data_IF_609231662147
#
_entry.id   IF_609231662147
#
_cell.length_a   1.000
_cell.length_b   1.000
_cell.length_c   1.000
_cell.angle_alpha   90.00
_cell.angle_beta   90.00
_cell.angle_gamma   90.00
#
_symmetry.space_group_name_H-M   'P 1'
#
loop_
_entity.id
_entity.type
_entity.pdbx_description
1 polymer ?
#
# COMPACT_ATOMS: atom_id res chain seq x y z
N UNK A 1 -8.59 26.05 23.31
CA UNK A 1 -8.82 25.01 21.99
C UNK A 1 -9.68 24.36 21.69
N UNK A 2 -10.45 24.60 20.37
CA UNK A 2 -11.35 23.87 20.18
C UNK A 2 -11.57 22.54 20.08
N UNK A 3 -12.70 22.13 20.74
CA UNK A 3 -12.70 20.16 21.31
C UNK A 3 -12.60 19.36 20.29
N UNK A 4 -12.82 19.64 19.04
CA UNK A 4 -13.03 18.89 17.63
C UNK A 4 -12.41 19.45 17.27
N UNK A 5 -11.07 19.72 16.93
CA UNK A 5 -9.87 20.01 16.05
C UNK A 5 -9.04 18.16 16.43
N UNK A 6 -8.80 17.71 14.79
CA UNK A 6 -8.40 16.88 15.13
C UNK A 6 -6.83 17.21 14.68
N UNK A 7 -5.72 16.70 15.35
CA UNK A 7 -4.40 16.75 15.33
C UNK A 7 -3.84 15.41 14.35
N UNK A 8 -3.55 15.90 13.14
CA UNK A 8 -2.42 14.98 12.34
C UNK A 8 -1.41 14.18 12.83
N UNK A 9 -1.52 14.83 13.57
CA UNK A 9 -0.10 14.16 15.04
C UNK A 9 -0.09 12.14 15.33
N UNK A 10 0.64 11.88 14.80
CA UNK A 10 0.38 10.25 14.98
C UNK A 10 -0.60 9.39 14.02
N UNK A 11 -1.21 10.08 13.08
CA UNK A 11 -2.06 9.42 11.73
C UNK A 11 -0.83 8.26 11.22
N UNK A 12 -1.85 7.73 10.81
CA UNK A 12 -0.89 6.40 9.95
C UNK A 12 -2.07 5.95 8.57
N UNK A 13 -1.02 5.77 7.69
CA UNK A 13 -1.23 5.00 6.42
C UNK A 13 -1.30 3.80 6.31
N UNK A 14 -1.89 2.95 5.33
CA UNK A 14 -1.71 1.74 5.55
C UNK A 14 -2.01 1.29 4.15
N UNK A 15 -1.31 0.53 3.77
CA UNK A 15 -0.93 0.19 2.01
C UNK A 15 -1.48 -1.27 2.46
N UNK A 16 -2.51 -2.30 1.25
CA UNK A 16 -3.02 -3.46 1.69
C UNK A 16 -3.86 -4.08 2.47
N UNK A 17 -4.30 -5.20 1.97
CA UNK A 17 -5.41 -5.95 2.96
C UNK A 17 -5.18 -7.19 3.43
N UNK A 18 -5.83 -7.36 4.60
CA UNK A 18 -5.13 -8.59 5.10
C UNK A 18 -6.14 -10.11 4.36
N UNK A 19 -5.34 -10.71 4.28
CA UNK A 19 -5.90 -12.36 3.23
C UNK A 19 -6.20 -13.51 4.37
N UNK A 20 -6.08 -14.41 3.50
CA UNK A 20 -6.35 -15.56 3.61
C UNK A 20 -4.56 -16.15 4.03
N UNK A 21 -4.27 -16.60 4.92
CA UNK A 21 -2.99 -17.41 4.41
C UNK A 21 -2.29 -18.28 3.68
N UNK A 22 -1.20 -18.52 3.20
CA UNK A 22 -0.61 -18.93 2.32
C UNK A 22 0.02 -19.75 2.70
N UNK A 23 0.17 -21.40 2.38
CA UNK A 23 1.23 -22.42 2.50
C UNK A 23 2.38 -22.47 2.12
N UNK A 24 3.64 -22.56 3.09
CA UNK A 24 4.84 -22.80 2.18
C UNK A 24 5.22 -23.82 2.46
N UNK A 25 5.41 -24.20 1.20
CA UNK A 25 6.37 -25.79 0.67
C UNK A 25 7.72 -25.93 0.83
N UNK A 26 8.36 -24.52 0.23
CA UNK A 26 9.87 -24.26 0.35
C UNK A 26 10.28 -22.70 0.01
N UNK A 27 11.73 -22.41 0.83
CA UNK A 27 11.69 -21.24 0.24
C UNK A 27 13.87 -21.51 0.10
N UNK A 28 14.13 -20.25 -0.80
CA UNK A 28 15.38 -20.72 -1.20
C UNK A 28 15.99 -20.06 -0.10
N UNK A 29 17.31 -19.95 -0.30
CA UNK A 29 18.64 -19.18 0.27
C UNK A 29 19.25 -18.79 -0.70
N UNK A 30 18.47 -17.32 -1.12
CA UNK A 30 18.91 -16.58 -2.26
C UNK A 30 18.12 -14.77 -1.94
N UNK A 31 18.89 -14.25 -2.65
CA UNK A 31 18.44 -12.66 -2.98
C UNK A 31 17.81 -12.22 -4.21
N UNK A 32 16.69 -11.79 -4.19
CA UNK A 32 15.32 -11.93 -3.05
C UNK A 32 15.07 -13.85 -2.87
N UNK A 33 14.73 -14.02 -1.55
CA UNK A 33 13.88 -15.01 -1.51
C UNK A 33 13.15 -15.61 -1.96
N UNK A 34 12.87 -16.65 -2.95
CA UNK A 34 11.91 -17.36 -3.37
C UNK A 34 11.16 -18.15 -2.71
N UNK A 35 9.72 -17.64 -2.45
CA UNK A 35 8.89 -18.83 -1.76
C UNK A 35 8.03 -19.54 -2.71
N UNK A 36 7.57 -20.99 -2.48
CA UNK A 36 6.97 -22.00 -2.85
C UNK A 36 5.53 -21.85 -2.29
N UNK A 37 4.60 -21.51 -2.92
CA UNK A 37 3.59 -21.86 -2.54
C UNK A 37 2.25 -22.26 -3.29
N UNK A 38 1.83 -23.50 -3.18
CA UNK A 38 0.82 -23.81 -4.33
C UNK A 38 -0.37 -23.28 -4.53
N UNK A 39 -0.64 -22.76 -6.06
CA UNK A 39 -1.66 -21.97 -6.22
C UNK A 39 -2.20 -20.96 -5.19
N UNK A 40 -1.14 -20.11 -4.51
CA UNK A 40 -0.92 -19.05 -3.72
C UNK A 40 -1.70 -17.82 -4.25
N UNK A 41 -1.98 -17.33 -5.47
CA UNK A 41 -3.27 -16.38 -5.74
C UNK A 41 -2.49 -14.89 -5.79
N UNK A 42 -1.54 -14.79 -4.95
CA UNK A 42 -0.57 -13.02 -4.55
C UNK A 42 -0.16 -12.96 -5.98
N UNK A 43 -0.39 -11.21 -6.25
CA UNK A 43 -0.36 -10.37 -6.91
C UNK A 43 0.94 -9.61 -6.53
N UNK A 44 1.34 -8.97 -7.82
CA UNK A 44 2.95 -8.27 -7.19
C UNK A 44 2.24 -7.19 -6.91
N UNK A 45 3.35 -6.93 -5.70
CA UNK A 45 2.92 -5.26 -4.75
C UNK A 45 2.11 -6.31 -3.86
N UNK A 46 1.39 -7.63 -3.26
CA UNK A 46 0.89 -7.83 -1.61
C UNK A 46 1.43 -8.19 -0.93
N UNK A 47 1.50 -7.22 0.55
CA UNK A 47 2.31 -7.52 1.24
C UNK A 47 1.87 -8.63 2.04
N UNK A 48 2.71 -8.89 2.70
CA UNK A 48 2.57 -10.76 3.59
C UNK A 48 3.55 -10.73 4.88
N UNK A 49 3.58 -11.08 5.32
CA UNK A 49 3.87 -10.94 6.71
C UNK A 49 4.50 -12.82 6.85
N UNK A 50 5.26 -13.48 7.06
CA UNK A 50 5.53 -15.30 7.19
C UNK A 50 5.82 -15.44 8.80
N UNK A 51 5.55 -16.81 8.91
CA UNK A 51 5.18 -16.76 10.12
C UNK A 51 5.67 -18.38 9.90
N UNK A 52 5.86 -18.97 11.21
CA UNK A 52 5.78 -20.39 11.62
C UNK A 52 6.61 -21.34 10.40
N UNK A 53 7.76 -21.00 10.38
CA UNK A 53 8.26 -21.46 8.99
C UNK A 53 9.40 -22.36 10.28
N UNK A 54 9.57 -23.53 9.85
CA UNK A 54 11.03 -24.50 10.66
C UNK A 54 12.26 -24.34 10.05
N UNK A 55 13.15 -24.50 10.42
CA UNK A 55 14.64 -24.31 9.85
C UNK A 55 15.08 -23.06 10.24
N UNK A 56 14.35 -22.47 8.84
CA UNK A 56 14.86 -20.87 8.32
C UNK A 56 14.03 -20.16 9.52
N UNK A 57 14.42 -19.61 10.48
CA UNK A 57 13.24 -19.13 11.56
C UNK A 57 14.02 -17.92 11.61
N UNK A 58 14.87 -17.50 11.11
CA UNK A 58 15.22 -15.68 10.82
C UNK A 58 14.19 -14.83 9.98
N UNK A 59 13.32 -15.70 8.98
CA UNK A 59 12.61 -15.17 8.02
C UNK A 59 10.96 -14.90 9.26
N UNK A 60 11.31 -15.72 10.26
CA UNK A 60 9.60 -15.54 10.64
C UNK A 60 9.27 -13.97 11.28
N UNK A 61 8.40 -13.50 11.31
CA UNK A 61 7.69 -12.11 11.92
C UNK A 61 8.14 -11.28 10.41
N UNK A 62 8.64 -11.23 9.44
CA UNK A 62 9.59 -10.76 8.06
C UNK A 62 8.20 -10.19 7.80
N UNK A 63 8.07 -9.03 7.25
CA UNK A 63 6.96 -8.29 6.52
C UNK A 63 7.52 -7.62 5.04
N UNK A 64 7.23 -8.48 4.14
CA UNK A 64 7.43 -8.17 2.50
C UNK A 64 6.76 -8.34 1.75
N UNK A 65 6.91 -7.39 0.44
CA UNK A 65 6.26 -7.46 -1.15
C UNK A 65 6.86 -8.34 -1.45
N UNK A 66 5.66 -9.16 -2.68
CA UNK A 66 5.70 -9.94 -3.39
C UNK A 66 6.09 -9.83 -4.90
N UNK A 67 6.73 -10.83 -5.20
CA UNK A 67 6.70 -10.28 -6.83
C UNK A 67 6.69 -11.85 -7.17
N UNK A 68 5.11 -11.45 -7.88
CA UNK A 68 4.90 -12.82 -8.95
C UNK A 68 5.85 -13.87 -9.93
N UNK A 69 6.52 -14.91 -9.62
CA UNK A 69 7.40 -15.27 -10.48
C UNK A 69 6.64 -16.73 -11.45
N UNK A 70 5.54 -17.21 -11.06
CA UNK A 70 4.91 -18.28 -11.43
C UNK A 70 3.20 -18.23 -10.67
N UNK A 71 2.42 -19.44 -11.00
CA UNK A 71 1.34 -19.68 -9.87
C UNK A 71 1.21 -19.98 -8.68
N UNK A 72 2.49 -20.94 -8.70
CA UNK A 72 2.99 -21.83 -7.10
C UNK A 72 4.33 -21.01 -6.73
N UNK A 73 5.00 -19.91 -7.10
CA UNK A 73 6.24 -19.38 -6.69
C UNK A 73 5.78 -17.82 -6.93
N UNK A 74 6.71 -17.28 -5.97
CA UNK A 74 6.62 -15.94 -5.37
C UNK A 74 8.10 -15.06 -4.87
N UNK A 75 8.34 -14.18 -5.10
CA UNK A 75 9.95 -13.67 -4.20
C UNK A 75 9.50 -12.68 -3.46
N UNK A 76 10.03 -12.49 -2.00
CA UNK A 76 10.28 -11.70 -1.43
C UNK A 76 11.15 -10.61 -1.22
N UNK A 77 10.43 -9.32 -2.00
CA UNK A 77 11.36 -8.18 -2.37
C UNK A 77 12.03 -7.64 -1.38
N UNK A 78 13.40 -7.19 -1.36
CA UNK A 78 14.15 -7.31 -0.23
C UNK A 78 14.80 -7.84 0.53
N UNK A 79 14.43 -9.12 0.68
CA UNK A 79 15.09 -10.74 1.94
C UNK A 79 16.13 -10.69 0.83
N UNK A 80 16.81 -10.73 1.70
CA UNK A 80 18.28 -11.50 1.59
C UNK A 80 18.33 -12.56 2.39
N UNK A 81 18.47 -13.93 2.22
CA UNK A 81 18.07 -15.20 2.51
C UNK A 81 19.14 -16.22 2.70
N UNK A 82 20.38 -15.53 1.50
CA UNK A 82 21.85 -16.43 1.86
C UNK A 82 22.46 -17.04 2.83
N UNK A 83 22.68 -15.68 3.67
CA UNK A 83 22.89 -15.98 5.02
C UNK A 83 21.84 -16.97 5.82
N UNK A 84 20.67 -17.35 5.76
CA UNK A 84 19.89 -17.81 6.40
C UNK A 84 20.02 -19.26 6.62
N UNK A 85 19.48 -19.95 7.84
CA UNK A 85 19.10 -21.38 7.81
C UNK A 85 18.24 -21.94 6.67
N UNK A 86 18.72 -23.39 6.47
CA UNK A 86 18.08 -23.93 5.43
C UNK A 86 17.02 -24.04 6.12
N UNK A 87 15.60 -23.97 5.03
CA UNK A 87 14.68 -23.78 5.25
C UNK A 87 13.95 -25.67 5.51
N UNK A 88 13.20 -26.26 6.44
CA UNK A 88 13.44 -27.66 6.95
C UNK A 88 11.53 -27.80 6.17
N UNK A 89 10.93 -27.19 6.96
CA UNK A 89 9.23 -27.17 6.64
C UNK A 89 8.84 -26.33 7.53
N UNK A 90 7.16 -26.12 6.80
CA UNK A 90 6.07 -25.66 7.60
C UNK A 90 5.64 -24.02 7.15
N UNK A 91 5.28 -23.11 7.70
CA UNK A 91 5.32 -21.56 7.66
C UNK A 91 3.97 -21.28 6.88
N UNK A 92 3.15 -20.11 7.05
CA UNK A 92 2.55 -19.61 6.01
C UNK A 92 2.82 -18.19 5.93
N UNK A 93 2.53 -17.56 4.55
CA UNK A 93 2.95 -16.08 4.27
C UNK A 93 1.07 -15.66 4.32
N UNK A 94 0.99 -14.34 5.09
CA UNK A 94 -0.44 -14.53 5.57
C UNK A 94 -0.37 -12.95 4.68
N UNK A 95 -1.10 -12.25 3.64
CA UNK A 95 -1.49 -10.69 2.84
C UNK A 95 -1.68 -10.19 4.21
N UNK A 96 -1.38 -9.38 4.76
CA UNK A 96 -1.24 -8.13 5.70
C UNK A 96 -1.21 -6.72 4.97
N UNK A 97 -1.86 -5.82 5.87
CA UNK A 97 -1.86 -4.25 5.48
C UNK A 97 -0.37 -3.97 6.09
N UNK A 98 0.23 -3.09 5.58
CA UNK A 98 1.86 -2.39 5.33
C UNK A 98 1.26 -0.77 5.91
N UNK A 99 1.97 -0.53 7.00
CA UNK A 99 2.22 0.72 7.61
C UNK A 99 3.45 1.58 6.46
N UNK A 100 2.86 2.59 5.99
CA UNK A 100 4.20 3.47 5.55
C UNK A 100 4.56 4.39 6.52
N UNK A 101 5.65 3.84 6.82
CA UNK A 101 6.24 4.67 7.25
C UNK A 101 7.26 5.79 8.11
N UNK A 102 7.69 6.58 8.51
CA UNK A 102 8.33 7.92 8.85
C UNK A 102 7.73 9.00 7.53
N UNK A 103 6.60 8.58 7.60
CA UNK A 103 5.08 9.80 7.18
C UNK A 103 4.89 11.21 7.81
N UNK A 104 5.45 12.16 7.03
CA UNK A 104 5.61 13.76 7.50
C UNK A 104 4.57 14.35 7.27
N UNK A 105 3.41 14.17 5.96
CA UNK A 105 2.40 15.17 5.80
C UNK A 105 1.45 14.50 4.98
N UNK A 106 0.68 14.83 4.31
CA UNK A 106 -0.57 14.55 3.26
C UNK A 106 -1.35 15.70 2.86
N UNK A 107 -2.10 15.17 1.32
CA UNK A 107 -3.15 16.37 1.25
C UNK A 107 -3.35 15.53 0.18
N UNK A 108 -4.95 15.97 -0.72
CA UNK A 108 -5.84 15.27 -1.37
C UNK A 108 -6.82 14.90 -0.51
N UNK A 109 -8.09 13.80 -1.45
CA UNK A 109 -8.87 13.42 -1.01
C UNK A 109 -9.94 14.67 -1.78
N UNK A 110 -9.76 15.26 -2.29
CA UNK A 110 -10.61 16.73 -3.00
C UNK A 110 -11.46 16.14 -3.93
N UNK A 111 -12.55 15.24 -3.89
CA UNK A 111 -13.63 14.84 -4.65
C UNK A 111 -14.32 15.85 -5.14
N UNK A 112 -14.27 15.60 -6.88
CA UNK A 112 -15.13 16.50 -7.48
C UNK A 112 -16.30 15.63 -8.21
N UNK A 113 -17.47 15.83 -8.37
CA UNK A 113 -18.32 15.68 -9.42
C UNK A 113 -18.10 16.36 -10.47
N UNK A 114 -18.74 15.91 -11.79
CA UNK A 114 -18.51 16.41 -13.19
C UNK A 114 -19.91 16.96 -13.11
N UNK A 115 -19.90 18.44 -14.25
CA UNK A 115 -21.28 19.02 -13.81
C UNK A 115 -22.31 18.54 -14.97
N UNK A 116 -23.20 18.05 -15.61
CA UNK A 116 -24.03 17.44 -16.59
C UNK A 116 -24.97 18.52 -16.64
N UNK A 117 -24.35 19.61 -18.08
CA UNK A 117 -25.34 20.32 -18.30
C UNK A 117 -27.05 19.72 -19.07
N UNK A 118 -28.13 20.54 -18.11
CA UNK A 118 -29.43 20.22 -18.78
C UNK A 118 -30.33 21.26 -19.10
N UNK A 119 -29.48 22.16 -19.28
CA UNK A 119 -30.35 23.29 -19.85
C UNK A 119 -31.19 23.51 -21.24
N UNK A 120 -32.36 23.56 -21.09
CA UNK A 120 -33.09 23.53 -22.47
C UNK A 120 -33.95 24.93 -22.84
N UNK A 121 -33.87 24.55 -24.02
CA UNK A 121 -35.14 26.40 -24.72
C UNK A 121 -35.85 26.90 -23.57
N UNK A 122 -36.45 25.92 -23.07
CA UNK A 122 -37.41 26.91 -22.04
C UNK A 122 -36.76 26.95 -20.22
N UNK A 123 -35.55 26.94 -20.55
CA UNK A 123 -34.55 27.11 -19.20
C UNK A 123 -34.55 28.55 -19.02
N UNK A 124 -34.61 29.47 -17.85
CA UNK A 124 -34.69 30.87 -17.71
C UNK A 124 -33.10 31.36 -16.87
N UNK A 125 -32.52 30.07 -16.97
CA UNK A 125 -30.87 30.27 -16.19
C UNK A 125 -30.64 28.58 -16.72
N UNK A 126 -28.78 28.57 -16.71
CA UNK A 126 -28.04 27.48 -16.63
C UNK A 126 -28.71 26.88 -15.33
N UNK A 127 -29.03 25.03 -15.91
CA UNK A 127 -29.68 23.69 -15.33
C UNK A 127 -28.30 22.95 -15.09
N UNK A 128 -27.63 22.25 -14.35
CA UNK A 128 -26.82 21.37 -14.22
C UNK A 128 -27.15 19.95 -13.16
N UNK A 129 -26.84 18.97 -13.42
CA UNK A 129 -26.96 18.11 -12.56
C UNK A 129 -25.38 17.38 -12.37
N UNK A 130 -25.49 16.97 -11.11
CA UNK A 130 -23.96 16.45 -10.89
C UNK A 130 -23.61 15.44 -11.26
N UNK A 131 -22.81 14.76 -11.87
CA UNK A 131 -22.52 13.77 -12.51
C UNK A 131 -21.64 13.03 -11.62
N UNK A 132 -20.85 11.83 -12.28
CA UNK A 132 -19.47 10.92 -11.57
C UNK A 132 -18.62 11.60 -10.99
N UNK A 133 -18.57 11.13 -9.63
CA UNK A 133 -17.65 12.13 -8.97
C UNK A 133 -16.12 11.27 -9.38
N UNK A 134 -15.34 12.02 -9.00
CA UNK A 134 -13.87 11.81 -9.27
C UNK A 134 -13.42 12.21 -8.11
N UNK A 135 -12.67 11.29 -7.01
CA UNK A 135 -12.16 11.50 -6.05
C UNK A 135 -10.78 12.20 -6.19
N UNK A 136 -9.84 12.54 -7.11
CA UNK A 136 -8.74 12.76 -7.02
C UNK A 136 -7.26 12.06 -7.10
N UNK A 137 -6.99 12.75 -6.27
CA UNK A 137 -5.50 12.23 -5.66
C UNK A 137 -5.02 12.11 -4.42
N UNK A 138 -4.72 11.20 -3.76
CA UNK A 138 -3.78 11.41 -2.35
C UNK A 138 -2.41 11.43 -2.78
N UNK A 139 -1.77 12.40 -2.04
CA UNK A 139 -0.01 12.47 -2.18
C UNK A 139 0.20 12.82 -0.75
N UNK A 140 1.38 12.40 -0.38
CA UNK A 140 2.11 12.55 1.13
C UNK A 140 3.87 12.13 0.71
N UNK A 141 4.72 12.97 1.70
CA UNK A 141 5.81 12.86 2.03
C UNK A 141 6.20 11.68 2.87
N UNK A 142 7.14 11.03 2.72
CA UNK A 142 7.86 10.69 3.85
C UNK A 142 9.64 10.33 3.56
N UNK A 143 9.87 10.20 4.70
CA UNK A 143 11.20 10.07 5.17
C UNK A 143 11.77 8.71 4.59
N UNK A 144 12.78 8.65 3.15
CA UNK A 144 12.83 7.60 2.49
C UNK A 144 13.44 6.30 3.71
N UNK A 145 13.11 5.08 3.05
CA UNK A 145 13.98 3.86 3.91
C UNK A 145 13.71 2.00 2.81
N UNK A 146 14.81 1.75 2.69
CA UNK A 146 15.16 0.70 2.05
C UNK A 146 14.18 -0.37 2.98
N UNK A 147 14.22 -0.23 4.02
CA UNK A 147 13.36 -1.69 4.65
C UNK A 147 11.95 -1.37 5.15
N UNK A 148 11.44 -0.45 4.61
CA UNK A 148 9.67 -0.43 5.23
C UNK A 148 9.05 -0.95 4.15
N UNK A 149 8.17 -1.81 4.68
CA UNK A 149 7.28 -2.32 3.64
C UNK A 149 6.24 -1.63 3.00
N UNK A 150 5.72 -0.59 3.78
CA UNK A 150 4.87 0.39 3.34
C UNK A 150 5.28 1.62 2.29
N UNK A 151 6.48 1.61 2.18
CA UNK A 151 6.80 2.56 0.59
C UNK A 151 7.09 1.46 -0.14
N UNK A 152 7.49 0.32 0.25
CA UNK A 152 8.19 -0.53 -1.20
C UNK A 152 6.87 -1.38 -1.46
N UNK A 153 5.76 -1.39 -0.89
CA UNK A 153 4.26 -1.61 -1.60
C UNK A 153 4.39 -0.35 -2.27
N UNK A 154 4.12 0.71 -1.80
CA UNK A 154 3.86 2.05 -2.66
C UNK A 154 4.35 2.31 -3.96
N UNK A 155 5.71 1.38 -4.01
CA UNK A 155 6.83 1.22 -5.22
C UNK A 155 6.44 0.50 -5.82
N UNK A 156 6.02 -0.72 -5.73
CA UNK A 156 5.32 -2.02 -6.34
C UNK A 156 4.45 -1.40 -6.69
N UNK A 157 3.35 -0.59 -6.37
CA UNK A 157 1.99 -0.86 -7.04
C UNK A 157 2.11 0.34 -8.13
N UNK A 158 3.42 1.21 -7.94
CA UNK A 158 3.74 2.17 -9.23
C UNK A 158 4.27 1.27 -10.47
N UNK A 159 4.93 0.20 -9.81
CA UNK A 159 5.75 -0.40 -11.11
C UNK A 159 4.96 -1.85 -11.92
N UNK A 160 3.59 -2.11 -11.11
CA UNK A 160 3.33 -2.97 -11.35
C UNK A 160 1.99 -2.68 -12.00
N UNK A 161 1.78 -1.65 -12.64
CA UNK A 161 0.30 -1.24 -13.84
C UNK A 161 -0.46 -2.13 -13.22
N UNK A 162 -0.94 -2.63 -12.75
CA UNK A 162 -1.71 -3.35 -11.61
C UNK A 162 -2.82 -2.94 -10.94
N UNK A 163 -3.68 -4.13 -9.92
CA UNK A 163 -4.78 -4.09 -9.62
C UNK A 163 -4.51 -2.89 -8.20
N UNK A 164 -5.71 -1.79 -8.43
CA UNK A 164 -5.74 -0.67 -7.18
C UNK A 164 -5.20 -1.70 -5.45
N UNK A 165 -4.52 -1.05 -4.91
CA UNK A 165 -4.52 -1.22 -3.49
C UNK A 165 -5.57 -0.60 -2.58
N UNK A 166 -5.82 -1.31 -1.25
CA UNK A 166 -6.41 -0.31 -0.28
C UNK A 166 -5.62 0.28 0.16
N UNK A 167 -5.85 1.59 0.56
CA UNK A 167 -5.43 2.48 1.39
C UNK A 167 -6.64 2.82 2.43
N UNK A 168 -5.98 2.89 3.83
CA UNK A 168 -6.55 3.27 4.56
C UNK A 168 -5.48 4.39 5.74
N UNK A 169 -6.07 5.56 5.95
CA UNK A 169 -6.00 6.24 6.97
C UNK A 169 -6.68 6.54 8.10
N UNK A 170 -5.50 6.16 9.10
CA UNK A 170 -5.92 6.15 10.56
C UNK A 170 -5.10 7.01 11.51
N UNK A 171 -6.35 7.89 12.37
CA UNK A 171 -6.14 8.72 13.36
C UNK A 171 -5.34 8.02 14.65
N UNK A 172 -4.49 9.03 15.33
CA UNK A 172 -3.92 7.94 16.40
C UNK A 172 -4.58 7.52 17.95
N UNK A 173 -5.86 7.89 17.19
CA UNK A 173 -7.19 7.63 18.65
C UNK A 173 -7.67 5.93 18.01
N UNK A 174 -7.09 5.79 16.73
CA UNK A 174 -7.51 4.51 16.22
C UNK A 174 -8.71 4.51 15.18
N UNK A 175 -9.30 6.09 15.25
CA UNK A 175 -10.70 6.29 14.63
C UNK A 175 -9.74 5.93 13.10
N UNK A 176 -10.82 5.58 11.86
CA UNK A 176 -10.51 5.90 10.62
C UNK A 176 -10.93 7.28 10.50
N UNK A 177 -9.95 8.04 9.19
CA UNK A 177 -10.09 9.01 8.42
C UNK A 177 -10.94 8.86 7.53
N UNK A 178 -10.54 8.00 6.56
CA UNK A 178 -10.65 7.70 4.89
C UNK A 178 -10.10 6.65 4.59
N UNK A 179 -10.96 5.91 3.63
CA UNK A 179 -10.74 4.18 2.99
C UNK A 179 -10.79 4.60 1.55
N UNK A 180 -9.69 4.48 0.73
CA UNK A 180 -10.05 4.22 -0.68
C UNK A 180 -9.31 2.88 -1.09
N UNK A 181 -9.21 2.69 -2.16
CA UNK A 181 -8.59 2.32 -3.36
C UNK A 181 -8.24 2.75 -4.40
N UNK A 182 -6.74 2.44 -4.80
CA UNK A 182 -5.99 3.51 -5.41
C UNK A 182 -4.30 2.49 -6.33
N UNK A 183 -3.73 3.73 -7.25
CA UNK A 183 -2.33 3.35 -7.44
C UNK A 183 -1.97 4.10 -7.34
N UNK A 184 -0.48 3.82 -7.05
CA UNK A 184 0.62 4.87 -6.62
C UNK A 184 0.79 5.42 -8.21
N UNK A 185 0.66 6.35 -8.10
CA UNK A 185 1.00 7.07 -9.85
C UNK A 185 2.68 7.23 -9.90
N UNK A 186 3.15 8.05 -9.17
CA UNK A 186 4.08 8.57 -8.58
C UNK A 186 4.82 8.53 -7.53
N UNK A 187 6.15 8.32 -7.36
CA UNK A 187 7.14 7.86 -6.11
C UNK A 187 8.18 8.51 -6.86
N UNK A 188 9.25 9.63 -6.17
CA UNK A 188 10.05 10.35 -6.35
C UNK A 188 10.62 10.64 -5.06
N UNK A 189 12.08 10.27 -5.37
CA UNK A 189 13.51 10.63 -4.39
C UNK A 189 13.96 12.24 -4.58
N UNK A 190 14.16 12.83 -3.36
CA UNK A 190 15.08 13.54 -3.19
C UNK A 190 15.90 14.01 -2.21
N UNK A 191 17.03 14.17 -2.30
CA UNK A 191 18.31 14.29 -0.89
C UNK A 191 19.42 15.85 -1.94
N UNK A 192 20.20 15.65 -0.39
CA UNK A 192 21.38 16.65 -0.78
C UNK A 192 22.45 16.16 0.30
N UNK A 193 23.22 16.92 0.17
CA UNK A 193 24.44 17.12 1.33
C UNK A 193 23.97 17.44 2.49
N UNK A 194 24.15 16.61 3.62
CA UNK A 194 23.63 16.80 5.04
C UNK A 194 22.00 16.50 5.14
N UNK A 195 21.45 16.20 4.42
CA UNK A 195 20.05 15.83 4.40
C UNK A 195 19.62 14.81 4.36
N UNK A 196 18.49 14.07 5.24
CA UNK A 196 17.53 13.19 4.75
C UNK A 196 17.11 12.65 3.63
N UNK A 197 17.31 11.45 2.73
CA UNK A 197 16.55 11.46 1.69
C UNK A 197 15.22 11.65 2.00
N UNK A 198 14.38 12.43 1.18
CA UNK A 198 12.46 12.62 1.58
C UNK A 198 11.94 11.30 0.49
N UNK A 199 11.12 11.07 0.59
CA UNK A 199 10.01 10.51 -0.67
C UNK A 199 8.76 11.21 -0.97
N UNK A 200 8.54 11.32 -1.90
CA UNK A 200 6.85 12.15 -2.27
C UNK A 200 6.55 10.89 -3.34
N UNK A 201 4.79 10.94 -2.65
CA UNK A 201 4.44 9.72 -3.53
C UNK A 201 2.61 11.05 -3.55
N UNK A 202 2.08 10.19 -5.26
CA UNK A 202 0.89 10.30 -5.01
C UNK A 202 0.12 9.04 -5.76
N UNK A 203 -1.09 8.85 -5.04
CA UNK A 203 -2.30 7.79 -5.38
C UNK A 203 -3.19 8.28 -6.21
N UNK A 204 -3.30 8.51 -7.27
CA UNK A 204 -4.72 8.26 -7.59
C UNK A 204 -6.01 7.11 -7.10
N UNK A 205 -6.84 7.75 -6.91
CA UNK A 205 -8.03 7.31 -5.99
C UNK A 205 -8.98 6.66 -7.14
N UNK A 206 -9.25 5.21 -6.93
CA UNK A 206 -10.34 4.55 -8.11
C UNK A 206 -11.33 3.91 -7.15
N UNK A 207 -12.30 4.83 -7.59
CA UNK A 207 -13.54 4.04 -6.91
C UNK A 207 -14.25 5.53 -5.98
N UNK A 208 -15.06 4.83 -5.12
CA UNK A 208 -15.51 5.76 -3.94
C UNK A 208 -14.28 5.51 -3.06
N UNK A 209 -14.42 6.77 -1.82
CA UNK A 209 -14.04 7.23 -0.74
C UNK A 209 -14.30 6.66 0.37
N UNK A 210 -14.79 5.85 1.77
CA UNK A 210 -15.03 5.98 2.52
C UNK A 210 -14.78 6.70 3.35
N UNK A 211 -15.48 8.04 4.28
CA UNK A 211 -15.20 8.57 5.47
C UNK A 211 -15.76 7.59 6.80
N UNK A 212 -15.07 8.08 8.15
CA UNK A 212 -15.50 7.15 8.99
C UNK A 212 -16.78 8.84 9.62
#
# INVERSE_FOLDING_TARGET
MSANALSAQGATLTIGTTGTAKNITAITKANPAVVTSTAHGLTDGTVVTIAAVTGMTEINGKVAVTRSTGANTFELVGVDSTSFTTYTSGGTATPTAAKVGNWKSWSGLDGQASDIDTTDLDSLAKEYRAGLIDYGSFSGTCQFSLTDAGQMALRSSQAAAGPSSAFVITHKSGAILARFNGYCKQFSQSGGVDQVVDSNFSVKISGAVAYA
#
